data_IF_238063188025
#
_entry.id   IF_238063188025
#
_cell.length_a   1.000
_cell.length_b   1.000
_cell.length_c   1.000
_cell.angle_alpha   90.00
_cell.angle_beta   90.00
_cell.angle_gamma   90.00
#
_symmetry.space_group_name_H-M   'P 1'
#
loop_
_entity.id
_entity.type
_entity.pdbx_description
1 polymer ?
#
# COMPACT_ATOMS: atom_id res chain seq x y z
N UNK A 1 0.38 -6.26 -15.39
CA UNK A 1 -0.39 -5.03 -14.47
C UNK A 1 0.49 -3.84 -14.70
N UNK A 2 -0.40 -2.90 -14.50
CA UNK A 2 -0.02 -1.72 -14.77
C UNK A 2 1.02 -1.38 -16.35
N UNK A 3 1.23 -2.08 -17.29
CA UNK A 3 1.02 -2.37 -18.43
C UNK A 3 0.38 -1.91 -19.23
N UNK A 4 0.63 -1.64 -20.56
CA UNK A 4 2.43 -0.95 -21.06
C UNK A 4 2.67 0.17 -20.47
N UNK A 5 3.89 0.79 -20.40
CA UNK A 5 5.00 2.45 -20.31
C UNK A 5 4.69 2.19 -21.66
N UNK A 6 4.30 3.64 -21.89
CA UNK A 6 4.35 4.45 -23.19
C UNK A 6 4.43 5.69 -23.01
N UNK A 7 5.09 6.83 -24.13
CA UNK A 7 4.39 7.87 -24.04
C UNK A 7 3.10 8.39 -25.11
N UNK A 8 2.15 8.44 -23.87
CA UNK A 8 0.92 8.61 -24.17
C UNK A 8 0.61 10.02 -25.08
N UNK A 9 1.24 10.72 -25.40
CA UNK A 9 1.49 12.26 -26.29
C UNK A 9 1.82 11.82 -27.79
N UNK A 10 2.61 10.93 -27.74
CA UNK A 10 2.99 10.39 -29.15
C UNK A 10 2.11 9.06 -29.63
N UNK A 11 1.32 9.86 -30.39
CA UNK A 11 0.41 9.07 -31.32
C UNK A 11 0.82 8.02 -31.95
N UNK A 12 2.50 8.17 -32.81
CA UNK A 12 3.11 7.36 -33.72
C UNK A 12 3.25 6.55 -32.86
N UNK A 13 3.90 6.21 -31.75
CA UNK A 13 4.57 5.57 -31.06
C UNK A 13 3.43 4.56 -30.37
N UNK A 14 3.12 5.03 -29.69
CA UNK A 14 1.18 4.87 -29.49
C UNK A 14 0.17 3.42 -30.34
N UNK A 15 0.54 4.05 -31.79
CA UNK A 15 -0.56 3.37 -32.91
C UNK A 15 0.93 2.05 -33.13
N UNK A 16 1.96 2.43 -33.31
CA UNK A 16 2.94 1.14 -33.73
C UNK A 16 2.98 0.24 -32.51
N UNK A 17 3.51 0.25 -31.62
CA UNK A 17 2.84 -0.24 -30.12
C UNK A 17 1.83 -1.52 -30.26
N UNK A 18 0.98 -0.66 -30.73
CA UNK A 18 -0.64 -1.66 -30.50
C UNK A 18 -0.50 -2.70 -31.58
N UNK A 19 -0.14 -2.25 -32.83
CA UNK A 19 0.17 -2.80 -34.12
C UNK A 19 0.81 -4.40 -33.72
N UNK A 20 1.98 -3.61 -33.63
CA UNK A 20 2.87 -5.04 -33.04
C UNK A 20 2.66 -5.81 -31.69
N UNK A 21 1.90 -5.14 -30.97
CA UNK A 21 1.20 -6.05 -29.77
C UNK A 21 0.25 -7.40 -30.59
N UNK A 22 -0.50 -6.63 -31.02
CA UNK A 22 -1.83 -7.36 -32.25
C UNK A 22 -0.76 -8.30 -33.11
N UNK A 23 -0.33 -8.00 -33.69
CA UNK A 23 0.77 -9.10 -34.69
C UNK A 23 1.34 -10.47 -33.37
N UNK A 24 1.56 -9.77 -32.10
CA UNK A 24 2.28 -10.47 -31.40
C UNK A 24 1.28 -11.65 -30.78
N UNK A 25 0.35 -10.78 -30.51
CA UNK A 25 -1.11 -12.02 -29.72
C UNK A 25 -1.42 -12.74 -30.69
N UNK A 26 -1.71 -12.45 -32.23
CA UNK A 26 -2.13 -13.31 -33.13
C UNK A 26 -1.12 -14.34 -32.99
N UNK A 27 0.26 -14.42 -33.23
CA UNK A 27 1.51 -15.34 -33.11
C UNK A 27 1.15 -15.88 -32.60
N UNK A 28 0.31 -15.88 -31.18
CA UNK A 28 0.40 -16.57 -29.95
C UNK A 28 -1.00 -17.20 -29.64
N UNK A 29 -1.28 -16.69 -30.79
CA UNK A 29 -3.38 -17.46 -30.98
C UNK A 29 -4.27 -17.09 -29.73
N UNK A 30 -4.07 -15.75 -29.20
CA UNK A 30 -4.04 -15.38 -27.90
C UNK A 30 -6.01 -14.67 -28.51
N UNK A 31 -7.02 -15.32 -27.60
CA UNK A 31 -8.04 -15.04 -27.88
C UNK A 31 -8.47 -13.18 -27.45
N UNK A 32 -7.81 -12.90 -26.80
CA UNK A 32 -7.80 -10.90 -25.94
C UNK A 32 -6.72 -11.22 -25.33
N UNK A 33 -6.43 -9.18 -25.53
CA UNK A 33 -5.62 -8.60 -24.90
C UNK A 33 -6.54 -7.76 -23.91
N UNK A 34 -5.68 -8.41 -22.31
CA UNK A 34 -6.09 -7.17 -21.36
C UNK A 34 -4.99 -6.52 -20.74
N UNK A 35 -5.11 -4.80 -21.03
CA UNK A 35 -4.22 -4.46 -20.41
C UNK A 35 -4.41 -3.46 -19.10
N UNK A 36 -3.67 -2.64 -18.56
CA UNK A 36 -3.99 -1.77 -17.27
C UNK A 36 -2.80 -1.06 -16.74
N UNK A 37 -2.81 0.16 -17.66
CA UNK A 37 -2.10 1.36 -17.97
C UNK A 37 -2.01 1.59 -16.66
N UNK A 38 -0.55 2.28 -16.05
CA UNK A 38 -0.47 3.44 -14.49
C UNK A 38 -0.24 4.44 -15.06
N UNK A 39 -1.34 5.38 -15.52
CA UNK A 39 -2.11 7.11 -16.19
C UNK A 39 -2.79 7.57 -15.26
N UNK A 40 -1.98 8.23 -14.81
CA UNK A 40 -2.72 9.82 -14.03
C UNK A 40 -3.74 10.22 -15.07
N UNK A 41 -5.10 10.12 -14.73
CA UNK A 41 -6.24 10.98 -15.73
C UNK A 41 -6.71 11.73 -15.30
N UNK A 42 -6.33 12.50 -13.60
CA UNK A 42 -6.55 13.76 -13.19
C UNK A 42 -5.99 13.87 -11.83
N UNK A 43 -5.39 14.65 -11.55
CA UNK A 43 -4.76 14.67 -9.97
C UNK A 43 -4.88 16.13 -9.22
N UNK A 44 -5.19 16.40 -7.96
CA UNK A 44 -5.79 17.47 -7.43
C UNK A 44 -5.53 17.35 -6.10
N UNK A 45 -5.35 18.19 -5.52
CA UNK A 45 -4.67 18.24 -3.73
C UNK A 45 -6.66 18.02 -3.84
N UNK A 46 -6.68 17.18 -2.32
CA UNK A 46 -7.59 16.81 -1.42
C UNK A 46 -8.87 17.97 -1.59
N UNK A 47 -8.59 18.70 -0.93
CA UNK A 47 -9.36 19.97 -0.71
C UNK A 47 -10.19 20.61 -2.06
N UNK A 48 -9.68 20.20 -3.29
CA UNK A 48 -10.29 20.54 -4.69
C UNK A 48 -10.91 19.29 -5.13
N UNK A 49 -11.38 18.35 -4.21
CA UNK A 49 -11.76 16.59 -4.52
C UNK A 49 -13.09 16.97 -5.37
N UNK A 50 -13.96 18.01 -4.99
CA UNK A 50 -15.63 18.55 -5.40
C UNK A 50 -15.28 19.50 -6.86
N UNK A 51 -14.10 19.71 -7.52
CA UNK A 51 -14.09 21.14 -8.86
C UNK A 51 -14.09 19.91 -9.62
N UNK A 52 -13.95 18.48 -10.05
CA UNK A 52 -13.92 17.67 -11.17
C UNK A 52 -13.09 18.38 -11.97
N UNK A 53 -11.37 18.36 -11.97
CA UNK A 53 -10.80 18.68 -13.29
C UNK A 53 -10.56 18.22 -13.88
N UNK A 54 -10.30 18.51 -15.17
CA UNK A 54 -10.65 17.94 -16.48
C UNK A 54 -9.40 16.83 -16.72
N UNK A 55 -9.90 15.88 -17.57
CA UNK A 55 -9.29 14.13 -17.71
C UNK A 55 -8.20 14.74 -18.73
N UNK A 56 -7.24 14.15 -18.27
CA UNK A 56 -5.77 14.36 -19.31
C UNK A 56 -5.66 12.98 -20.19
N UNK A 57 -6.34 12.60 -20.18
CA UNK A 57 -6.11 11.12 -21.03
C UNK A 57 -6.99 11.26 -22.11
N UNK A 58 -8.10 12.06 -22.36
CA UNK A 58 -8.93 11.99 -23.16
C UNK A 58 -8.88 11.78 -25.11
N UNK A 59 -7.65 12.28 -25.17
CA UNK A 59 -7.24 11.84 -26.32
C UNK A 59 -6.51 10.58 -26.54
N UNK A 60 -5.81 10.14 -25.59
CA UNK A 60 -5.40 8.99 -25.94
C UNK A 60 -6.57 7.94 -25.82
N UNK A 61 -7.67 7.91 -25.38
CA UNK A 61 -8.92 7.13 -25.36
C UNK A 61 -9.33 7.17 -26.65
N UNK A 62 -9.39 7.91 -27.10
CA UNK A 62 -9.89 7.84 -28.35
C UNK A 62 -9.09 7.92 -28.94
N UNK A 63 -7.89 7.61 -29.43
CA UNK A 63 -6.62 7.19 -30.04
C UNK A 63 -6.76 5.75 -29.99
N UNK A 64 -7.11 5.12 -28.56
CA UNK A 64 -7.16 3.15 -28.32
C UNK A 64 -8.37 3.37 -29.08
N UNK A 65 -9.40 3.56 -29.21
CA UNK A 65 -10.87 3.78 -29.85
C UNK A 65 -10.62 3.12 -31.21
N UNK A 66 -9.59 4.49 -32.09
CA UNK A 66 -9.92 4.42 -33.36
C UNK A 66 -8.68 2.83 -33.88
N UNK A 67 -7.89 2.50 -32.99
CA UNK A 67 -7.18 1.54 -32.82
C UNK A 67 -8.06 0.39 -32.52
N UNK A 68 -9.63 0.25 -33.06
CA UNK A 68 -9.97 -1.21 -32.00
C UNK A 68 -9.85 -1.39 -30.97
N UNK A 69 -9.71 -0.50 -29.54
CA UNK A 69 -9.28 -0.87 -28.54
C UNK A 69 -10.95 -0.37 -27.50
N UNK A 70 -11.46 -1.47 -27.13
CA UNK A 70 -12.34 -1.04 -25.81
C UNK A 70 -11.37 -0.26 -24.58
N UNK A 71 -12.26 0.59 -24.15
CA UNK A 71 -12.38 0.85 -23.09
C UNK A 71 -13.34 0.18 -21.98
N UNK A 72 -13.19 -0.72 -21.37
CA UNK A 72 -14.32 -0.91 -20.21
C UNK A 72 -14.76 0.16 -19.20
N UNK A 73 -14.40 1.00 -19.09
CA UNK A 73 -15.15 2.18 -18.22
C UNK A 73 -14.01 2.18 -17.27
N UNK A 74 -14.34 2.81 -15.78
CA UNK A 74 -13.79 2.94 -14.62
C UNK A 74 -14.46 2.26 -13.96
N UNK A 75 -13.53 1.16 -13.08
CA UNK A 75 -14.43 -0.02 -11.91
C UNK A 75 -14.81 1.22 -10.95
N UNK A 76 -16.07 0.37 -10.29
CA UNK A 76 -16.67 1.47 -9.16
C UNK A 76 -16.16 0.55 -8.16
N UNK A 77 -16.43 -1.10 -7.91
CA UNK A 77 -15.71 -1.63 -6.71
C UNK A 77 -14.25 -2.18 -6.80
N UNK A 78 -13.72 -2.35 -5.40
CA UNK A 78 -12.11 -3.18 -5.79
C UNK A 78 -12.25 -4.24 -6.40
N UNK A 79 -13.24 -5.44 -6.38
CA UNK A 79 -13.28 -6.92 -7.18
C UNK A 79 -13.08 -7.07 -8.22
N UNK A 80 -13.58 -5.51 -9.10
CA UNK A 80 -13.23 -5.63 -10.29
C UNK A 80 -12.20 -5.02 -11.25
N UNK A 81 -11.03 -4.75 -10.73
CA UNK A 81 -9.68 -4.72 -10.91
C UNK A 81 -8.57 -4.97 -9.53
N UNK A 82 -7.41 -5.94 -10.09
CA UNK A 82 -6.55 -6.05 -9.74
C UNK A 82 -5.54 -4.98 -8.80
N UNK A 83 -5.79 -3.20 -9.24
CA UNK A 83 -5.37 -2.23 -9.71
C UNK A 83 -6.54 -0.80 -8.65
N UNK A 84 -5.96 -0.66 -7.57
CA UNK A 84 -6.95 0.75 -7.32
C UNK A 84 -7.02 1.97 -8.31
N UNK A 85 -8.55 2.43 -8.34
CA UNK A 85 -8.54 3.29 -9.32
C UNK A 85 -8.12 4.63 -8.77
N UNK A 86 -8.18 5.01 -7.35
CA UNK A 86 -7.97 6.00 -6.53
C UNK A 86 -6.50 5.77 -6.02
N UNK A 87 -5.53 6.44 -6.10
CA UNK A 87 -4.23 6.77 -4.98
C UNK A 87 -4.40 7.87 -4.45
N UNK A 88 -4.62 7.93 -2.70
CA UNK A 88 -3.92 9.13 -2.30
C UNK A 88 -2.23 8.81 -2.11
N UNK A 89 -1.40 10.36 -1.85
CA UNK A 89 -0.25 10.39 -2.55
C UNK A 89 -0.07 11.35 -1.43
N UNK A 90 1.29 11.38 -0.44
CA UNK A 90 1.87 12.54 0.13
C UNK A 90 3.06 12.34 0.08
N UNK A 91 4.07 13.53 -0.62
CA UNK A 91 4.90 14.07 -0.89
C UNK A 91 5.77 14.14 1.10
N UNK A 92 6.74 13.18 1.18
CA UNK A 92 7.37 13.04 2.51
C UNK A 92 8.52 14.08 2.25
N UNK A 93 8.81 15.24 3.16
CA UNK A 93 9.96 15.74 3.15
C UNK A 93 10.36 16.00 4.57
N UNK A 94 11.30 16.62 5.49
CA UNK A 94 12.14 16.60 6.29
C UNK A 94 11.33 17.06 7.46
N UNK A 95 10.07 18.00 7.39
CA UNK A 95 9.14 18.32 8.16
C UNK A 95 7.82 17.95 8.31
N UNK A 96 7.81 16.28 7.83
CA UNK A 96 6.54 15.92 7.32
C UNK A 96 5.61 15.38 8.43
N UNK A 97 6.94 14.93 9.20
CA UNK A 97 6.01 14.86 11.16
C UNK A 97 5.45 16.11 11.43
N UNK A 98 5.56 16.98 11.56
CA UNK A 98 5.12 18.29 12.31
C UNK A 98 3.81 18.49 10.95
N UNK A 99 4.05 18.52 10.16
CA UNK A 99 2.82 18.60 9.74
C UNK A 99 1.67 17.57 9.47
N UNK A 100 1.90 16.33 9.66
CA UNK A 100 0.82 15.39 10.69
C UNK A 100 -0.62 16.16 10.90
N UNK A 101 -1.70 15.56 11.11
CA UNK A 101 -2.77 15.62 11.59
C UNK A 101 -2.26 15.67 13.67
N UNK A 102 -2.73 16.17 14.37
CA UNK A 102 -2.61 16.20 16.02
C UNK A 102 -2.99 14.96 16.11
N UNK A 103 -3.49 14.04 15.88
CA UNK A 103 -4.21 12.99 16.23
C UNK A 103 -3.35 11.74 15.23
N UNK A 104 -2.58 12.14 14.17
CA UNK A 104 -2.17 11.24 13.69
C UNK A 104 -0.63 11.33 14.33
N UNK A 105 -0.17 12.70 15.11
CA UNK A 105 1.34 12.53 15.67
C UNK A 105 1.15 11.93 17.10
N UNK A 106 -0.21 11.85 17.86
CA UNK A 106 -0.24 11.23 19.26
C UNK A 106 -0.56 9.76 18.86
N UNK A 107 -1.12 9.17 17.76
CA UNK A 107 -1.18 7.79 17.74
C UNK A 107 0.32 7.09 17.75
N UNK A 108 0.92 8.18 16.68
CA UNK A 108 2.39 7.30 16.87
C UNK A 108 3.38 7.50 18.01
N UNK A 109 3.52 8.83 18.98
CA UNK A 109 3.90 8.86 20.22
C UNK A 109 3.36 7.48 21.02
N UNK A 110 2.14 7.61 21.25
CA UNK A 110 1.53 6.48 21.82
C UNK A 110 1.89 5.07 21.45
N UNK A 111 2.12 4.49 20.12
CA UNK A 111 2.30 3.46 20.03
C UNK A 111 3.98 3.04 19.87
N UNK A 112 4.75 3.97 20.19
CA UNK A 112 6.30 3.82 20.48
C UNK A 112 6.16 4.12 22.30
N UNK A 113 5.35 4.67 23.01
CA UNK A 113 5.47 4.55 24.24
C UNK A 113 4.46 2.64 25.34
N UNK A 114 4.01 2.60 23.67
CA UNK A 114 3.63 0.92 24.11
C UNK A 114 4.53 -0.03 23.74
N UNK A 115 5.91 0.11 23.02
CA UNK A 115 7.03 -0.41 22.94
C UNK A 115 6.86 -1.27 21.39
N UNK A 116 6.02 -0.23 20.73
CA UNK A 116 6.23 -0.78 19.82
C UNK A 116 7.38 -0.19 18.45
N UNK A 117 7.92 -1.04 17.85
CA UNK A 117 9.14 -0.77 16.89
C UNK A 117 8.86 -0.77 15.52
N UNK A 118 9.42 -0.47 14.72
CA UNK A 118 9.38 -0.83 12.64
C UNK A 118 11.00 -1.02 12.76
N UNK A 119 10.95 -2.28 12.46
CA UNK A 119 12.31 -2.74 12.00
C UNK A 119 12.71 -2.61 9.99
N UNK A 120 13.57 -2.34 9.87
CA UNK A 120 13.90 -2.50 8.06
C UNK A 120 15.07 -3.15 8.30
N UNK A 121 14.71 -4.52 7.03
CA UNK A 121 15.23 -5.54 6.93
C UNK A 121 14.91 -6.43 5.94
N UNK A 122 15.42 -7.35 5.05
CA UNK A 122 15.28 -8.71 4.57
C UNK A 122 15.49 -9.57 5.39
N UNK A 123 16.48 -9.62 6.58
CA UNK A 123 15.69 -10.66 7.61
C UNK A 123 14.78 -11.10 8.47
N UNK A 124 13.81 -10.26 8.01
CA UNK A 124 12.59 -10.21 8.82
C UNK A 124 11.37 -10.97 7.66
N UNK A 125 12.01 -11.52 6.45
CA UNK A 125 10.79 -11.91 5.48
C UNK A 125 10.33 -13.00 5.60
N UNK A 126 10.49 -13.83 6.72
CA UNK A 126 10.14 -15.26 7.27
C UNK A 126 9.05 -15.20 7.87
N UNK A 127 9.24 -13.73 8.78
CA UNK A 127 7.93 -13.55 9.62
C UNK A 127 7.15 -12.38 8.86
N UNK A 128 7.28 -11.67 7.45
CA UNK A 128 5.94 -11.11 6.70
C UNK A 128 5.33 -12.83 6.25
N UNK A 129 6.04 -13.46 5.62
CA UNK A 129 5.25 -15.25 5.28
C UNK A 129 4.49 -15.46 6.08
N UNK A 130 4.75 -15.85 7.15
CA UNK A 130 4.18 -15.88 8.27
C UNK A 130 2.93 -15.47 8.78
N UNK A 131 2.98 -14.06 8.90
CA UNK A 131 1.82 -13.21 8.73
C UNK A 131 0.88 -13.42 7.86
N UNK A 132 1.25 -13.30 6.42
CA UNK A 132 0.46 -13.39 5.43
C UNK A 132 -0.49 -14.93 5.76
N UNK A 133 0.81 -16.26 6.08
CA UNK A 133 0.25 -17.49 6.24
C UNK A 133 -1.31 -16.68 7.30
N UNK A 134 -0.94 -16.29 8.44
CA UNK A 134 -2.15 -16.25 9.14
C UNK A 134 -3.06 -15.39 8.28
N UNK A 135 -3.30 -14.51 7.53
CA UNK A 135 -4.01 -13.85 6.59
C UNK A 135 -4.31 -14.86 5.70
N UNK A 136 -4.18 -15.13 5.16
CA UNK A 136 -4.78 -16.21 4.15
C UNK A 136 -5.86 -17.52 4.95
N UNK A 137 -5.56 -18.21 6.50
CA UNK A 137 -6.11 -18.93 7.34
C UNK A 137 -7.15 -18.33 7.40
N UNK A 138 -7.15 -16.79 8.27
CA UNK A 138 -8.28 -16.14 8.88
C UNK A 138 -9.28 -15.64 7.04
N UNK A 139 -8.81 -15.02 6.32
CA UNK A 139 -9.79 -14.46 5.03
C UNK A 139 -10.20 -15.39 4.44
N UNK A 140 -9.43 -16.90 4.16
CA UNK A 140 -9.88 -18.05 3.27
C UNK A 140 -9.55 -17.56 1.65
N UNK A 141 -8.37 -16.64 1.66
CA UNK A 141 -7.84 -16.72 0.28
C UNK A 141 -6.35 -17.18 -0.04
N UNK A 142 -5.99 -16.85 -1.02
CA UNK A 142 -4.26 -17.14 -1.37
C UNK A 142 -3.28 -16.09 -1.30
N UNK A 143 -2.60 -16.31 -1.12
CA UNK A 143 -1.29 -14.58 -0.78
C UNK A 143 -0.55 -15.14 -1.46
N UNK A 144 0.76 -14.78 -1.47
CA UNK A 144 2.06 -14.83 -2.19
C UNK A 144 2.71 -15.65 -0.89
N UNK A 145 3.91 -16.25 -1.70
CA UNK A 145 4.56 -17.00 -1.11
C UNK A 145 5.43 -16.95 -0.38
N UNK A 146 6.52 -17.42 0.66
CA UNK A 146 8.08 -16.50 1.10
C UNK A 146 8.64 -16.79 -0.17
N UNK A 147 9.16 -17.73 -0.91
CA UNK A 147 9.98 -17.75 -1.98
C UNK A 147 9.29 -16.63 -3.00
N UNK A 148 7.80 -16.19 -3.51
CA UNK A 148 8.10 -15.22 -3.60
C UNK A 148 8.24 -13.93 -3.15
N UNK A 149 8.50 -13.86 -2.02
CA UNK A 149 9.11 -12.63 -1.27
C UNK A 149 10.59 -12.02 -1.65
N UNK A 150 11.24 -13.34 -1.23
CA UNK A 150 12.68 -13.83 -1.20
C UNK A 150 13.11 -13.22 -3.28
N UNK A 151 12.62 -13.75 -3.99
CA UNK A 151 13.05 -13.55 -5.18
C UNK A 151 12.67 -11.86 -5.46
N UNK A 152 11.55 -11.46 -4.96
CA UNK A 152 11.46 -10.04 -5.25
C UNK A 152 12.65 -9.17 -4.18
N UNK A 153 12.64 -9.47 -3.30
CA UNK A 153 14.20 -9.06 -2.54
C UNK A 153 15.34 -9.00 -3.31
N UNK A 154 15.38 -10.16 -4.37
CA UNK A 154 16.76 -10.79 -5.22
C UNK A 154 16.90 -9.69 -6.12
N UNK A 155 15.40 -9.47 -6.68
CA UNK A 155 15.25 -8.77 -8.14
C UNK A 155 15.71 -7.34 -8.05
N UNK A 156 14.63 -6.88 -7.10
CA UNK A 156 14.90 -5.40 -6.53
C UNK A 156 15.88 -5.03 -5.98
N UNK A 157 16.43 -5.65 -4.78
CA UNK A 157 17.82 -5.31 -4.24
C UNK A 157 17.89 -4.15 -3.66
N UNK A 158 18.19 -3.14 -3.43
CA UNK A 158 18.43 -1.60 -2.70
C UNK A 158 17.27 -0.89 -3.03
N UNK A 159 16.33 -1.29 -4.10
CA UNK A 159 15.61 -0.53 -4.69
C UNK A 159 14.05 -1.36 -3.84
N UNK A 160 14.23 -2.21 -2.49
CA UNK A 160 12.80 -2.81 -2.48
C UNK A 160 13.38 -2.16 -0.67
N UNK A 161 11.95 -2.04 0.32
CA UNK A 161 12.21 -1.56 1.42
C UNK A 161 10.84 -2.89 2.14
N UNK A 162 11.34 -3.35 3.18
CA UNK A 162 10.81 -4.24 4.00
C UNK A 162 10.48 -3.72 5.17
N UNK A 163 9.84 -3.59 5.58
CA UNK A 163 9.52 -3.28 7.14
C UNK A 163 8.39 -3.96 8.51
N UNK A 164 8.78 -4.48 9.24
CA UNK A 164 7.85 -5.43 10.01
C UNK A 164 7.50 -4.46 11.65
N UNK A 165 6.38 -3.98 12.23
CA UNK A 165 5.94 -3.54 13.26
C UNK A 165 6.01 -5.02 14.06
N UNK A 166 6.78 -4.45 15.05
CA UNK A 166 7.09 -5.88 16.41
C UNK A 166 6.62 -5.23 17.82
N UNK A 167 6.34 -6.25 18.74
CA UNK A 167 5.67 -5.55 19.72
C UNK A 167 6.41 -6.35 20.85
N UNK A 168 7.11 -6.55 21.81
CA UNK A 168 7.74 -7.08 22.61
C UNK A 168 7.22 -7.55 23.76
N UNK A 169 6.08 -8.13 23.70
CA UNK A 169 5.16 -8.85 24.77
C UNK A 169 6.20 -8.57 26.40
N UNK A 170 7.44 -9.40 26.57
CA UNK A 170 7.77 -9.96 28.14
C UNK A 170 8.22 -8.51 28.91
N UNK A 171 8.68 -7.38 27.31
CA UNK A 171 9.22 -6.08 27.99
C UNK A 171 7.97 -5.54 28.02
N UNK A 172 6.74 -5.27 27.46
CA UNK A 172 6.06 -4.75 28.20
C UNK A 172 5.24 -5.69 29.35
N UNK A 173 5.28 -6.63 29.13
CA UNK A 173 4.49 -7.50 30.21
C UNK A 173 5.71 -6.75 31.97
N UNK A 174 6.57 -7.30 31.41
CA UNK A 174 7.92 -6.38 33.00
C UNK A 174 7.39 -4.93 33.56
N UNK A 175 7.52 -3.99 32.41
CA UNK A 175 6.93 -2.72 32.39
C UNK A 175 5.55 -2.55 32.94
N UNK A 176 4.45 -3.11 32.83
CA UNK A 176 3.47 -3.24 33.59
C UNK A 176 3.20 -3.43 35.29
N UNK A 177 4.17 -4.28 35.19
CA UNK A 177 4.00 -4.95 36.56
C UNK A 177 4.71 -3.53 37.47
N UNK A 178 5.73 -3.65 37.07
CA UNK A 178 6.41 -2.14 37.55
C UNK A 178 5.84 -1.22 37.55
N UNK A 179 4.80 -0.77 37.06
CA UNK A 179 3.78 0.41 37.37
C UNK A 179 2.97 0.02 38.23
N UNK A 180 2.42 -1.22 38.19
CA UNK A 180 1.46 -1.38 39.07
C UNK A 180 1.87 -1.60 40.63
N UNK A 181 3.41 -1.90 40.54
CA UNK A 181 4.28 -2.19 41.68
C UNK A 181 4.13 -0.65 42.81
N UNK A 182 4.68 0.26 41.85
CA UNK A 182 4.77 1.90 41.99
C UNK A 182 3.17 2.76 42.56
N UNK A 183 2.05 2.25 41.77
CA UNK A 183 1.15 2.54 42.34
C UNK A 183 0.92 2.27 43.95
N UNK A 184 0.82 0.76 43.93
CA UNK A 184 0.28 -0.24 44.97
C UNK A 184 1.02 0.55 46.15
N UNK A 185 2.40 0.78 45.87
CA UNK A 185 3.03 1.42 47.02
C UNK A 185 2.88 2.74 47.48
N UNK A 186 2.09 3.74 45.91
CA UNK A 186 1.99 5.06 46.37
C UNK A 186 0.62 5.07 47.34
N UNK A 187 -0.49 4.22 46.63
CA UNK A 187 -1.77 3.66 47.65
C UNK A 187 -1.58 3.42 49.31
N UNK A 188 -0.60 2.55 48.85
CA UNK A 188 -0.25 2.43 50.43
C UNK A 188 0.60 3.85 51.60
N UNK A 189 1.24 3.97 51.25
CA UNK A 189 1.64 5.30 51.52
C UNK A 189 0.57 6.43 51.97
N UNK A 190 -0.26 6.68 51.12
CA UNK A 190 -0.96 7.94 51.27
C UNK A 190 -2.53 7.41 51.85
N UNK A 191 -2.65 6.54 52.69
CA UNK A 191 -3.59 5.17 53.38
C UNK A 191 -4.91 5.84 52.31
N UNK A 192 -5.02 5.70 51.18
CA UNK A 192 -6.60 5.95 50.86
C UNK A 192 -7.12 4.56 50.50
N UNK A 193 -8.25 4.20 51.03
CA UNK A 193 -9.11 2.87 50.62
C UNK A 193 -9.30 2.45 49.49
N UNK A 194 -8.75 0.94 49.41
CA UNK A 194 -8.87 0.36 48.36
C UNK A 194 -10.15 0.25 47.75
N UNK A 195 -10.91 1.38 46.54
CA UNK A 195 -11.81 0.79 45.92
C UNK A 195 -11.52 -0.47 45.54
N UNK A 196 -12.71 -1.13 45.96
CA UNK A 196 -13.27 -2.59 45.16
C UNK A 196 -13.78 -2.51 43.67
N UNK A 197 -12.64 -2.83 43.16
CA UNK A 197 -13.36 -3.51 41.57
C UNK A 197 -13.96 -4.21 41.37
#
# INVERSE_FOLDING_TARGET
>A
PRGPILNVQNEAQVTFYFQELKKFAKSKKAIAIRFDPYLISRSYPYEQRKQKPERQLENYVALLKKLGIQHKGYTILMEESTQPRFNACKHVEEDFFSKLPNQTRRYIRFTKEKGIRVLEGSQYIDELAKSMHYTELRKKIALRSEDYFKHMLEVYKDRSISMIAVLNFPKQIAHLKQEISEIETKLEQENLPRKQL
#
